data_IF_974469014307
#
_entry.id   IF_974469014307
#
_cell.length_a   1.000
_cell.length_b   1.000
_cell.length_c   1.000
_cell.angle_alpha   90.00
_cell.angle_beta   90.00
_cell.angle_gamma   90.00
#
_symmetry.space_group_name_H-M   'P 1'
#
loop_
_entity.id
_entity.type
_entity.pdbx_description
1 polymer ?
#
# COMPACT_ATOMS: atom_id res chain seq x y z
N UNK A 1 13.48 -1.28 52.41
CA UNK A 1 12.66 -2.15 51.05
C UNK A 1 11.95 -1.60 50.54
N UNK A 2 12.10 -0.34 50.23
CA UNK A 2 10.92 0.32 49.03
C UNK A 2 11.20 0.36 47.57
N UNK A 3 12.88 0.03 47.45
CA UNK A 3 13.22 0.30 45.81
C UNK A 3 12.99 -0.52 45.29
N UNK A 4 11.94 -2.19 45.38
CA UNK A 4 11.62 -3.09 44.87
C UNK A 4 10.39 -2.91 43.69
N UNK A 5 9.40 -2.05 44.60
CA UNK A 5 8.02 -1.91 44.21
C UNK A 5 7.76 -0.68 43.22
N UNK A 6 9.23 0.38 42.96
CA UNK A 6 9.28 1.18 42.11
C UNK A 6 9.72 1.02 40.69
N UNK A 7 10.32 0.34 40.84
CA UNK A 7 10.82 -0.72 39.47
C UNK A 7 9.98 -1.16 38.64
N UNK A 8 9.12 -1.71 39.32
CA UNK A 8 8.00 -2.66 39.00
C UNK A 8 7.06 -1.60 38.18
N UNK A 9 6.24 -1.07 39.36
CA UNK A 9 5.34 -0.02 38.87
C UNK A 9 5.68 0.66 37.52
N UNK A 10 7.16 0.88 37.36
CA UNK A 10 7.36 1.88 36.26
C UNK A 10 7.70 1.07 35.26
N UNK A 11 7.78 -0.42 35.29
CA UNK A 11 7.66 -1.30 34.13
C UNK A 11 6.05 -1.63 33.98
N UNK A 12 5.12 -1.57 34.30
CA UNK A 12 3.90 -1.51 34.37
C UNK A 12 3.28 -0.62 33.48
N UNK A 13 3.64 0.48 34.01
CA UNK A 13 3.05 1.98 32.92
C UNK A 13 3.50 1.80 31.86
N UNK A 14 4.83 1.21 31.54
CA UNK A 14 5.45 1.07 30.24
C UNK A 14 4.57 -0.04 29.34
N UNK A 15 4.13 -1.04 29.99
CA UNK A 15 3.30 -1.98 29.28
C UNK A 15 2.22 -1.58 28.72
N UNK A 16 1.11 -0.83 29.42
CA UNK A 16 0.18 -0.43 28.86
C UNK A 16 0.18 0.59 27.59
N UNK A 17 1.80 1.30 27.42
CA UNK A 17 1.68 2.31 26.41
C UNK A 17 1.85 1.13 25.16
N UNK A 18 2.11 -0.29 25.18
CA UNK A 18 2.90 -1.02 24.00
C UNK A 18 1.39 -1.87 23.41
N UNK A 19 0.38 -1.96 24.74
CA UNK A 19 -0.53 -3.25 24.53
C UNK A 19 -1.80 -2.16 23.22
N UNK A 20 -2.00 -0.89 23.56
CA UNK A 20 -2.36 0.49 22.73
C UNK A 20 -1.73 0.47 21.19
N UNK A 21 0.17 -0.05 21.52
CA UNK A 21 0.44 0.31 19.95
C UNK A 21 -0.41 -0.52 18.72
N UNK A 22 -0.78 -1.78 19.46
CA UNK A 22 -0.97 -3.30 18.94
C UNK A 22 -2.08 -3.12 18.11
N UNK A 23 -3.06 -2.26 18.72
CA UNK A 23 -4.65 -2.13 18.66
C UNK A 23 -4.94 -0.98 17.07
N UNK A 24 -4.26 -0.02 17.46
CA UNK A 24 -3.97 0.79 16.33
C UNK A 24 -3.15 0.15 15.23
N UNK A 25 -2.10 -0.41 15.54
CA UNK A 25 -0.93 -1.35 14.56
C UNK A 25 -2.28 -2.16 13.58
N UNK A 26 -3.22 -2.65 13.91
CA UNK A 26 -4.06 -3.10 13.30
C UNK A 26 -4.70 -2.46 12.34
N UNK A 27 -5.19 -1.46 13.13
CA UNK A 27 -6.18 -0.66 12.25
C UNK A 27 -5.18 0.10 11.12
N UNK A 28 -4.59 0.42 11.43
CA UNK A 28 -3.42 0.80 10.36
C UNK A 28 -2.95 -0.30 9.28
N UNK A 29 -3.03 -1.47 9.71
CA UNK A 29 -2.50 -1.98 8.96
C UNK A 29 -3.96 -2.83 7.71
N UNK A 30 -4.51 -2.70 8.21
CA UNK A 30 -6.20 -2.67 7.39
C UNK A 30 -6.34 -2.13 6.00
N UNK A 31 -5.34 -0.67 6.43
CA UNK A 31 -5.62 0.34 5.54
C UNK A 31 -4.69 0.16 4.98
N UNK A 32 -3.25 0.06 5.12
CA UNK A 32 -2.27 -0.25 4.51
C UNK A 32 -2.46 -1.65 3.18
N UNK A 33 -3.42 -2.49 3.89
CA UNK A 33 -3.52 -3.54 2.50
C UNK A 33 -4.72 -2.86 1.81
N UNK A 34 -5.52 -1.97 1.89
CA UNK A 34 -6.79 -1.33 1.12
C UNK A 34 -5.71 -0.63 0.38
N UNK A 35 -4.82 -0.06 0.27
CA UNK A 35 -3.96 1.09 -0.26
C UNK A 35 -2.89 0.58 -1.15
N UNK A 36 -2.65 -0.97 -0.17
CA UNK A 36 -1.37 -1.28 -1.49
C UNK A 36 -2.86 -1.79 -2.58
N UNK A 37 -3.70 -2.17 -2.87
CA UNK A 37 -4.66 -3.09 -3.82
C UNK A 37 -4.98 -2.13 -4.39
N UNK A 38 -5.86 -0.54 -4.17
CA UNK A 38 -5.57 0.57 -4.64
C UNK A 38 -4.29 0.46 -5.52
N UNK A 39 -3.54 0.90 -4.91
CA UNK A 39 -2.37 1.68 -5.97
C UNK A 39 -1.86 0.45 -7.03
N UNK A 40 -1.84 -0.73 -6.77
CA UNK A 40 -2.01 -1.91 -7.71
C UNK A 40 -2.56 -1.68 -9.22
N UNK A 41 -4.28 -1.58 -8.71
CA UNK A 41 -4.65 -1.38 -9.84
C UNK A 41 -5.10 -0.08 -10.22
N UNK A 42 -4.95 1.10 -9.63
CA UNK A 42 -4.02 2.29 -10.23
C UNK A 42 -2.87 2.22 -11.20
N UNK A 43 -1.96 2.17 -10.28
CA UNK A 43 -0.51 1.55 -11.42
C UNK A 43 -0.45 1.19 -12.81
N UNK A 44 -1.79 -0.48 -12.90
CA UNK A 44 -2.24 -0.65 -14.08
C UNK A 44 -2.44 -0.14 -14.89
N UNK A 45 -3.57 0.91 -14.67
CA UNK A 45 -4.42 1.65 -15.62
C UNK A 45 -3.58 2.50 -15.88
N UNK A 46 -2.75 3.34 -15.36
CA UNK A 46 -1.76 4.36 -15.48
C UNK A 46 -0.31 3.59 -16.57
N UNK A 47 -0.21 2.88 -16.38
CA UNK A 47 0.87 2.19 -17.22
C UNK A 47 0.22 1.93 -18.78
N UNK A 48 -1.13 0.96 -18.45
CA UNK A 48 -1.87 1.41 -19.66
C UNK A 48 -2.05 2.54 -20.80
N UNK A 49 -2.66 3.59 -20.10
CA UNK A 49 -2.46 5.23 -20.48
C UNK A 49 -1.07 5.79 -20.77
N UNK A 50 0.43 5.66 -20.31
CA UNK A 50 1.16 6.03 -20.82
C UNK A 50 2.17 5.21 -22.12
N UNK A 51 1.47 3.93 -22.06
CA UNK A 51 1.91 3.15 -23.70
C UNK A 51 1.00 3.52 -24.24
N UNK A 52 -0.44 3.65 -24.34
CA UNK A 52 -1.29 4.43 -25.23
C UNK A 52 -0.65 5.50 -25.82
N UNK A 53 -0.21 6.19 -25.06
CA UNK A 53 -0.13 7.87 -25.51
C UNK A 53 1.49 7.47 -26.07
N UNK A 54 2.43 6.82 -25.64
CA UNK A 54 3.63 6.18 -25.78
C UNK A 54 3.64 5.83 -27.38
N UNK A 55 2.34 5.07 -27.92
CA UNK A 55 2.17 4.05 -29.52
C UNK A 55 2.13 6.07 -30.04
N UNK A 56 0.82 6.69 -29.21
CA UNK A 56 0.38 7.45 -30.49
C UNK A 56 1.21 8.16 -30.84
N UNK A 57 2.55 8.60 -30.23
CA UNK A 57 3.71 9.45 -30.35
C UNK A 57 4.34 8.91 -31.34
N UNK A 58 4.55 7.85 -31.79
CA UNK A 58 5.16 6.60 -32.51
C UNK A 58 4.45 6.50 -33.69
N UNK A 59 3.19 7.46 -34.15
CA UNK A 59 2.55 6.95 -34.84
C UNK A 59 1.85 6.14 -35.11
N UNK A 60 1.92 4.89 -34.01
CA UNK A 60 1.46 3.39 -34.65
C UNK A 60 -0.25 3.66 -33.82
N UNK A 61 -1.08 2.15 -34.09
CA UNK A 61 -2.21 2.26 -33.39
C UNK A 61 -1.72 1.44 -32.07
N UNK A 62 -3.11 1.72 -30.96
CA UNK A 62 -3.37 1.34 -29.88
C UNK A 62 -4.34 -0.30 -30.07
N UNK A 63 -3.95 -0.88 -29.91
CA UNK A 63 -5.43 -2.25 -29.82
C UNK A 63 -5.25 -2.72 -28.08
N UNK A 64 -6.55 -1.28 -27.86
CA UNK A 64 -6.78 -2.00 -26.55
C UNK A 64 -6.73 -2.90 -25.98
N UNK A 65 -6.82 -3.92 -25.29
CA UNK A 65 -6.93 -5.48 -24.65
C UNK A 65 -7.69 -5.40 -23.90
N UNK A 66 -8.84 -6.36 -23.93
CA UNK A 66 -10.19 -6.29 -22.99
C UNK A 66 -9.77 -7.85 -22.05
N UNK A 67 -8.86 -7.74 -21.88
CA UNK A 67 -8.21 -8.33 -20.25
C UNK A 67 -7.02 -8.38 -19.92
N UNK A 68 -6.91 -7.54 -18.62
CA UNK A 68 -5.63 -8.10 -17.80
C UNK A 68 -4.05 -8.21 -18.76
N UNK A 69 -3.96 -8.25 -19.09
CA UNK A 69 -2.96 -7.89 -20.62
C UNK A 69 -2.79 -6.55 -21.42
N UNK A 70 -1.59 -5.79 -20.51
CA UNK A 70 -1.30 -4.58 -21.41
C UNK A 70 -1.61 -4.49 -23.23
N UNK A 71 -2.39 -3.36 -23.39
CA UNK A 71 -2.79 -3.37 -25.31
C UNK A 71 -1.23 -3.22 -26.11
N UNK A 72 -1.77 -3.61 -27.01
CA UNK A 72 -0.32 -3.59 -28.03
C UNK A 72 -0.06 -2.26 -29.09
N UNK A 73 1.08 -2.10 -29.07
CA UNK A 73 1.16 -0.83 -30.17
C UNK A 73 1.66 -1.40 -31.60
N UNK A 74 0.73 -1.12 -32.53
CA UNK A 74 1.23 -1.54 -33.56
C UNK A 74 2.21 -0.49 -35.01
N UNK A 75 2.34 -0.82 -34.99
CA UNK A 75 3.06 0.17 -36.91
C UNK A 75 1.83 0.52 -37.46
#
# INVERSE_FOLDING_TARGET
>A
MLSLISNTASRLRRDENGATAVEYGIMVALIAVVIIVAVTLLGGNLKETFNSTACSVKGGTWTASTSTVAGSCSK
#
